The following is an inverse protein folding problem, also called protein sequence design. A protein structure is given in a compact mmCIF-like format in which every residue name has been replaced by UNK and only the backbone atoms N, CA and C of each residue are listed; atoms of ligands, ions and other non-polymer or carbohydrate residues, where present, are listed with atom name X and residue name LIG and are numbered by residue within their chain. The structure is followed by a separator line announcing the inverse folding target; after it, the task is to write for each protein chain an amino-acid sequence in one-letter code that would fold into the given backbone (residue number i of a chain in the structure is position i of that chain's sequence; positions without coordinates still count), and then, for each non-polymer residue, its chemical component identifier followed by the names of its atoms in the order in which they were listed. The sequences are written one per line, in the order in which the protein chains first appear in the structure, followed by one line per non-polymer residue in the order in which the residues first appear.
data_IF_799762261949
#
_entry.id   IF_799762261949
#
_cell.length_a   1.000
_cell.length_b   1.000
_cell.length_c   1.000
_cell.angle_alpha   90.00
_cell.angle_beta   90.00
_cell.angle_gamma   90.00
#
_symmetry.space_group_name_H-M   'P 1'
#
loop_
_entity.id
_entity.type
_entity.pdbx_description
1 polymer ?
#
# COMPACT_ATOMS: atom_id res chain seq x y z
N UNK A 1 9.26 -13.34 16.94
CA UNK A 1 8.71 -12.64 15.77
C UNK A 1 8.71 -13.41 14.75
N UNK A 2 7.89 -13.53 13.95
CA UNK A 2 7.80 -13.95 12.48
C UNK A 2 7.54 -12.93 11.68
N UNK A 3 8.51 -12.57 10.80
CA UNK A 3 8.30 -11.22 9.79
C UNK A 3 7.51 -11.76 8.49
N UNK A 4 6.74 -11.12 8.23
CA UNK A 4 5.42 -11.11 7.25
C UNK A 4 6.09 -10.52 5.63
N UNK A 5 6.36 -11.16 4.80
CA UNK A 5 6.15 -10.19 3.63
C UNK A 5 5.04 -10.12 2.54
N UNK A 6 4.92 -8.74 1.96
CA UNK A 6 3.64 -8.32 1.00
C UNK A 6 4.38 -8.31 -0.01
N UNK A 7 3.57 -8.75 -1.29
CA UNK A 7 4.16 -8.43 -2.71
C UNK A 7 3.04 -7.85 -3.41
N UNK A 8 3.26 -7.05 -4.59
CA UNK A 8 2.38 -6.24 -5.17
C UNK A 8 3.20 -5.65 -6.67
N UNK A 9 2.73 -6.45 -7.55
CA UNK A 9 3.17 -5.18 -9.03
C UNK A 9 2.09 -4.61 -9.22
N UNK A 10 2.46 -3.29 -8.75
CA UNK A 10 1.95 -2.18 -9.21
C UNK A 10 2.19 -1.32 -10.24
N UNK A 11 1.32 -0.89 -11.36
CA UNK A 11 1.24 -0.52 -12.77
C UNK A 11 1.01 0.76 -12.81
N UNK A 12 0.37 1.50 -11.69
CA UNK A 12 -0.04 2.68 -11.48
C UNK A 12 0.71 3.58 -11.04
N UNK A 13 1.43 3.25 -10.07
CA UNK A 13 2.61 4.07 -8.97
C UNK A 13 3.67 4.95 -9.86
N UNK A 14 4.36 4.23 -10.65
CA UNK A 14 5.72 4.61 -12.00
C UNK A 14 5.09 5.15 -12.55
N UNK A 15 3.32 4.99 -12.86
CA UNK A 15 3.09 6.62 -13.68
C UNK A 15 2.30 8.04 -13.11
N UNK A 16 2.52 7.79 -11.72
CA UNK A 16 1.77 8.54 -10.85
C UNK A 16 2.81 10.05 -10.82
N UNK A 17 2.44 11.31 -10.56
CA UNK A 17 3.68 12.05 -10.67
C UNK A 17 3.25 12.38 -9.01
N UNK A 18 4.45 11.69 -8.49
CA UNK A 18 4.52 11.64 -6.78
C UNK A 18 5.46 12.92 -6.54
N UNK A 19 5.24 14.08 -5.44
CA UNK A 19 5.85 14.94 -5.07
C UNK A 19 7.33 14.66 -4.40
N UNK A 20 8.23 15.54 -4.20
CA UNK A 20 9.15 15.02 -3.84
C UNK A 20 9.93 16.20 -2.83
N UNK A 21 9.89 15.53 -1.32
CA UNK A 21 9.42 14.36 -1.27
C UNK A 21 8.21 13.84 -0.80
N UNK A 22 7.67 12.04 -1.74
CA UNK A 22 7.21 11.68 -1.10
C UNK A 22 6.57 11.20 -0.31
N UNK A 23 5.59 11.43 0.84
CA UNK A 23 4.77 11.16 1.49
C UNK A 23 4.62 9.58 1.75
N UNK A 24 5.02 8.72 2.39
CA UNK A 24 4.92 7.19 3.06
C UNK A 24 4.27 7.12 4.13
N UNK A 25 3.62 6.13 4.42
CA UNK A 25 2.65 5.98 5.57
C UNK A 25 2.34 4.62 5.49
N UNK A 26 2.43 3.51 6.70
CA UNK A 26 2.45 2.27 6.83
C UNK A 26 1.53 2.68 7.64
N UNK A 27 0.69 1.61 8.18
CA UNK A 27 -1.01 1.34 9.06
C UNK A 27 -1.33 0.11 8.91
N UNK A 28 -1.63 -0.30 10.47
CA UNK A 28 -1.92 -1.63 10.87
C UNK A 28 -2.89 -1.78 11.96
N UNK A 29 -4.35 -1.96 11.17
CA UNK A 29 -5.54 -2.26 11.57
C UNK A 29 -6.36 -2.94 10.95
N UNK A 30 -7.66 -3.63 12.07
CA UNK A 30 -8.71 -4.38 11.53
C UNK A 30 -8.06 -5.69 11.24
N UNK A 31 -6.72 -6.35 11.19
CA UNK A 31 -6.53 -7.43 10.93
C UNK A 31 -5.36 -7.06 9.37
N UNK A 32 -5.45 -5.94 9.29
CA UNK A 32 -4.87 -5.44 7.83
C UNK A 32 -3.92 -4.61 7.25
N UNK A 33 -2.70 -4.89 6.58
CA UNK A 33 -1.63 -3.64 6.32
C UNK A 33 -2.73 -2.82 5.60
N UNK A 34 -2.02 -1.30 5.59
CA UNK A 34 -2.39 -0.61 4.56
C UNK A 34 -0.45 0.32 4.08
N UNK A 35 -0.54 0.11 2.80
CA UNK A 35 0.72 1.19 2.50
C UNK A 35 0.13 2.34 2.02
N UNK A 36 0.14 3.99 1.94
CA UNK A 36 -0.03 4.77 1.61
C UNK A 36 1.29 5.76 1.07
N UNK A 37 1.48 6.04 -0.63
CA UNK A 37 2.86 6.99 -1.19
C UNK A 37 1.98 7.43 -2.03
N UNK A 38 2.10 9.03 -1.51
CA UNK A 38 1.52 9.84 -2.12
C UNK A 38 -0.10 9.75 -2.41
N UNK A 39 -0.65 9.95 -3.18
CA UNK A 39 -1.86 9.84 -3.60
C UNK A 39 -2.19 8.09 -4.39
N UNK A 40 -1.47 7.32 -3.62
CA UNK A 40 -1.73 5.53 -3.99
C UNK A 40 -1.61 5.20 -2.62
N UNK A 41 -2.81 4.12 -2.95
CA UNK A 41 -2.93 2.75 -1.46
C UNK A 41 -2.63 1.84 -1.74
N UNK A 42 -2.55 0.69 -0.95
CA UNK A 42 -2.87 -0.90 -0.95
C UNK A 42 -2.97 -1.11 0.44
N UNK A 43 -4.09 -2.40 0.02
CA UNK A 43 -4.66 -3.05 1.83
C UNK A 43 -3.59 -4.67 1.52
N UNK A 44 -3.33 -5.09 2.47
CA UNK A 44 -3.29 -6.67 2.64
C UNK A 44 -3.91 -7.22 3.83
N UNK A 45 -4.45 -8.22 3.77
CA UNK A 45 -5.01 -9.01 5.15
C UNK A 45 -3.87 -10.04 5.57
N UNK A 46 -3.90 -10.00 7.12
CA UNK A 46 -2.24 -10.26 7.64
C UNK A 46 -2.51 -12.09 7.97
N UNK A 47 -4.13 -12.44 7.69
CA UNK A 47 -4.54 -13.73 7.97
C UNK A 47 -3.59 -14.59 6.98
N UNK A 48 -4.50 -14.45 5.75
CA UNK A 48 -4.14 -14.81 4.68
C UNK A 48 -2.65 -14.38 3.69
N UNK A 49 -1.85 -13.65 3.89
CA UNK A 49 -0.77 -12.51 3.40
C UNK A 49 -1.45 -11.97 1.87
N UNK A 50 -3.07 -12.26 1.93
CA UNK A 50 -3.34 -12.08 0.22
C UNK A 50 -3.74 -10.21 0.21
N UNK A 51 -3.12 -10.15 -1.03
CA UNK A 51 -3.72 -8.60 -1.49
C UNK A 51 -5.19 -8.59 -1.51
N UNK A 52 -5.96 -7.40 -0.91
CA UNK A 52 -7.42 -6.95 -1.09
C UNK A 52 -7.43 -6.32 -1.93
N UNK A 53 -6.82 -4.80 -1.86
CA UNK A 53 -7.45 -4.00 -2.99
C UNK A 53 -6.16 -2.91 -2.57
N UNK A 54 -6.73 -1.49 -3.76
CA UNK A 54 -5.34 -0.52 -3.99
C UNK A 54 -6.55 0.65 -4.47
N UNK A 55 -6.19 1.56 -4.08
CA UNK A 55 -6.95 2.59 -4.65
C UNK A 55 -5.81 4.01 -4.93
N UNK A 56 -6.10 4.59 -5.90
CA UNK A 56 -5.20 6.06 -5.98
C UNK A 56 -6.77 6.89 -6.05
N UNK A 57 -6.43 7.92 -5.68
CA UNK A 57 -6.72 9.59 -4.91
C UNK A 57 -6.55 10.11 -6.10
N UNK A 58 -7.73 10.52 -7.23
CA UNK A 58 -7.50 11.50 -8.36
C UNK A 58 -8.23 12.51 -7.60
N UNK A 59 -6.93 13.52 -6.75
CA UNK A 59 -7.54 14.95 -5.99
C UNK A 59 -7.57 15.59 -7.54
#
# INVERSE_FOLDING_TARGET
MKVKTFKIDDLILPNLSLPDPCPVKIEIRDGSLFLQIGQRDWQWDFEDEKFVGCGTDLV
#
